data_IF_377583913396
#
_entry.id   IF_377583913396
#
_cell.length_a   1.000
_cell.length_b   1.000
_cell.length_c   1.000
_cell.angle_alpha   90.00
_cell.angle_beta   90.00
_cell.angle_gamma   90.00
#
_symmetry.space_group_name_H-M   'P 1'
#
loop_
_entity.id
_entity.type
_entity.pdbx_description
1 polymer ?
#
# COMPACT_ATOMS: atom_id res chain seq x y z
N UNK A 1 -1.00 -5.70 58.69
CA UNK A 1 -1.93 -4.50 58.61
C UNK A 1 -1.29 -3.29 57.62
N UNK A 2 -1.36 -3.67 56.22
CA UNK A 2 -2.42 -3.35 55.49
C UNK A 2 -2.53 -2.13 54.69
N UNK A 3 -2.67 -2.19 53.12
CA UNK A 3 -2.83 -1.15 52.67
C UNK A 3 -1.68 -0.25 51.65
N UNK A 4 -1.11 -1.33 50.32
CA UNK A 4 -0.80 -0.29 49.35
C UNK A 4 -2.09 0.00 48.61
N UNK A 5 -1.84 0.95 48.31
CA UNK A 5 -3.01 1.10 46.53
C UNK A 5 -2.33 2.55 45.55
N UNK A 6 -1.67 2.01 44.30
CA UNK A 6 -1.85 2.60 43.14
C UNK A 6 -0.71 3.98 42.71
N UNK A 7 0.16 3.70 42.11
CA UNK A 7 1.00 4.77 41.02
C UNK A 7 0.62 3.84 39.61
N UNK A 8 0.06 4.78 38.42
CA UNK A 8 -0.17 4.24 36.83
C UNK A 8 0.81 3.92 36.42
N UNK A 9 1.15 2.94 36.04
CA UNK A 9 2.00 1.88 35.12
C UNK A 9 1.60 2.66 33.62
N UNK A 10 3.27 3.82 33.64
CA UNK A 10 3.50 3.86 31.76
C UNK A 10 3.76 2.44 31.25
N UNK A 11 2.55 2.36 30.11
CA UNK A 11 3.04 1.29 29.00
C UNK A 11 4.22 1.45 28.05
N UNK A 12 5.41 0.92 28.13
CA UNK A 12 6.25 0.99 27.07
C UNK A 12 5.87 0.34 26.09
N UNK A 13 6.11 1.33 24.99
CA UNK A 13 6.01 1.02 23.41
C UNK A 13 7.34 0.68 22.44
N UNK A 14 6.61 -1.05 22.49
CA UNK A 14 7.80 -1.77 21.89
C UNK A 14 6.96 -2.61 20.72
N UNK A 15 7.56 -2.11 19.26
CA UNK A 15 6.87 -3.10 18.43
C UNK A 15 6.14 -1.78 17.49
N UNK A 16 6.51 -1.77 16.30
CA UNK A 16 5.94 -1.39 15.30
C UNK A 16 4.57 -1.91 14.43
N UNK A 17 4.39 -2.14 15.33
CA UNK A 17 2.76 -2.79 14.84
C UNK A 17 1.30 -1.88 15.27
N UNK A 18 1.70 -1.11 14.28
CA UNK A 18 -0.03 -0.18 14.16
C UNK A 18 -0.96 -1.53 13.78
N UNK A 19 -1.24 -2.42 15.22
CA UNK A 19 -2.88 -2.80 15.31
C UNK A 19 -3.31 -1.51 15.89
N UNK A 20 -3.29 -0.49 15.28
CA UNK A 20 -3.94 0.89 15.62
C UNK A 20 -5.37 0.77 16.50
N UNK A 21 -5.30 1.01 17.34
CA UNK A 21 -6.98 1.26 18.29
C UNK A 21 -7.86 1.40 16.83
N UNK A 22 -8.81 0.94 16.47
CA UNK A 22 -9.84 1.57 15.84
C UNK A 22 -9.88 2.75 16.07
N UNK A 23 -10.29 3.86 17.15
CA UNK A 23 -10.50 4.76 16.77
C UNK A 23 -9.90 6.29 16.19
N UNK A 24 -8.47 5.56 15.53
CA UNK A 24 -7.64 6.52 14.48
C UNK A 24 -8.18 6.54 13.27
N UNK A 25 -8.65 5.80 12.69
CA UNK A 25 -8.84 5.55 11.06
C UNK A 25 -9.88 6.70 10.86
N UNK A 26 -8.72 7.16 9.87
CA UNK A 26 -9.67 8.29 9.27
C UNK A 26 -10.76 8.25 7.76
N UNK A 27 -11.10 6.43 7.92
CA UNK A 27 -12.00 6.11 6.81
C UNK A 27 -13.33 6.10 7.91
N UNK A 28 -13.38 5.93 8.99
CA UNK A 28 -14.40 5.98 10.13
C UNK A 28 -15.52 7.22 10.21
N UNK A 29 -14.35 8.33 9.71
CA UNK A 29 -15.52 9.82 9.71
C UNK A 29 -16.61 9.71 8.17
N UNK A 30 -16.41 8.67 7.40
CA UNK A 30 -17.08 8.43 6.02
C UNK A 30 -18.77 7.83 7.08
N UNK A 31 -19.82 8.26 6.52
CA UNK A 31 -21.42 7.14 6.99
C UNK A 31 -21.27 6.08 6.12
N UNK A 32 -21.95 5.25 6.21
CA UNK A 32 -22.32 4.20 5.54
C UNK A 32 -22.72 4.77 4.24
N UNK A 33 -23.99 5.83 3.98
CA UNK A 33 -24.13 6.22 2.98
C UNK A 33 -23.13 6.77 1.57
N UNK A 34 -22.24 7.18 2.32
CA UNK A 34 -20.62 8.17 1.50
C UNK A 34 -20.34 6.93 1.22
N UNK A 35 -19.39 5.87 1.79
CA UNK A 35 -18.90 4.58 1.65
C UNK A 35 -19.55 3.93 0.84
N UNK A 36 -20.77 3.90 0.45
CA UNK A 36 -21.88 3.42 -0.73
C UNK A 36 -21.81 3.96 -1.47
N UNK A 37 -21.45 5.33 -1.67
CA UNK A 37 -21.45 6.63 -2.98
C UNK A 37 -19.95 6.20 -3.49
N UNK A 38 -19.10 6.04 -2.81
CA UNK A 38 -17.82 5.46 -3.33
C UNK A 38 -17.71 4.36 -4.15
N UNK A 39 -18.21 3.16 -3.89
CA UNK A 39 -18.20 2.22 -4.54
C UNK A 39 -19.24 1.85 -5.59
N UNK A 40 -20.52 2.62 -5.38
CA UNK A 40 -21.30 2.46 -6.50
C UNK A 40 -21.41 3.83 -8.07
N UNK A 41 -20.27 4.73 -7.28
CA UNK A 41 -20.08 5.67 -8.22
C UNK A 41 -18.45 5.03 -9.28
N UNK A 42 -17.59 4.19 -8.48
CA UNK A 42 -16.94 3.23 -9.05
C UNK A 42 -17.73 2.58 -9.80
N UNK A 43 -17.93 1.99 -9.80
CA UNK A 43 -18.50 0.07 -10.27
C UNK A 43 -19.32 0.95 -11.53
N UNK A 44 -20.29 2.13 -11.52
CA UNK A 44 -20.93 2.43 -13.10
C UNK A 44 -19.71 3.09 -14.33
N UNK A 45 -18.35 3.32 -13.64
CA UNK A 45 -17.17 3.54 -14.42
C UNK A 45 -16.99 1.90 -15.87
N UNK A 46 -17.43 2.42 -17.23
CA UNK A 46 -16.97 1.64 -18.20
C UNK A 46 -15.74 1.66 -18.11
N UNK A 47 -14.58 0.37 -18.25
CA UNK A 47 -13.00 0.31 -18.25
C UNK A 47 -12.27 1.31 -17.65
N UNK A 48 -12.33 1.69 -15.73
CA UNK A 48 -12.14 2.13 -15.24
C UNK A 48 -10.24 1.87 -15.54
N UNK A 49 -9.37 1.24 -15.70
CA UNK A 49 -8.47 1.13 -15.98
C UNK A 49 -7.86 1.58 -17.07
N UNK A 50 -8.86 2.29 -18.15
CA UNK A 50 -8.14 3.09 -19.43
C UNK A 50 -8.41 4.79 -18.84
N UNK A 51 -9.43 5.08 -18.15
CA UNK A 51 -9.52 6.45 -17.74
C UNK A 51 -8.36 6.54 -16.68
N UNK A 52 -8.41 5.92 -15.84
CA UNK A 52 -7.07 5.64 -14.69
C UNK A 52 -5.63 5.87 -15.79
N UNK A 53 -5.51 4.69 -17.10
CA UNK A 53 -4.43 5.75 -17.80
C UNK A 53 -3.92 6.40 -18.25
N UNK A 54 -5.29 7.09 -18.91
CA UNK A 54 -5.47 8.63 -19.85
C UNK A 54 -5.00 9.42 -18.96
N UNK A 55 -5.47 9.81 -17.79
CA UNK A 55 -5.15 10.33 -16.76
C UNK A 55 -3.97 10.44 -16.26
N UNK A 56 -3.39 8.94 -15.88
CA UNK A 56 -2.00 9.59 -15.48
C UNK A 56 -0.85 9.64 -16.88
N UNK A 57 -1.07 9.43 -17.92
CA UNK A 57 -0.30 9.81 -19.06
C UNK A 57 -0.81 11.13 -18.69
N UNK A 58 -1.24 12.28 -19.01
CA UNK A 58 -1.42 13.29 -18.84
C UNK A 58 -0.64 14.26 -17.88
N UNK A 59 -0.87 13.35 -16.61
CA UNK A 59 -0.60 14.01 -15.05
C UNK A 59 1.22 14.21 -15.76
N UNK A 60 1.96 12.58 -15.86
CA UNK A 60 3.32 12.90 -16.50
C UNK A 60 3.45 13.32 -17.40
N UNK A 61 2.88 13.78 -18.15
CA UNK A 61 3.29 15.05 -19.38
C UNK A 61 3.06 16.42 -19.31
N UNK A 62 2.51 16.99 -18.92
CA UNK A 62 1.57 18.26 -18.59
C UNK A 62 1.90 18.69 -17.37
N UNK A 63 2.05 17.72 -15.85
CA UNK A 63 2.15 18.46 -14.99
C UNK A 63 3.42 18.41 -14.18
N UNK A 64 3.55 16.92 -14.01
CA UNK A 64 4.99 16.51 -13.34
C UNK A 64 6.15 15.78 -14.25
N UNK A 65 6.55 16.24 -15.07
CA UNK A 65 7.34 15.62 -16.41
C UNK A 65 8.53 14.77 -15.84
N UNK A 66 8.75 15.29 -14.54
CA UNK A 66 10.19 14.36 -14.01
C UNK A 66 10.28 13.10 -14.14
N UNK A 67 8.49 12.78 -13.43
CA UNK A 67 7.93 11.33 -13.86
C UNK A 67 8.44 10.06 -14.83
N UNK A 68 8.38 10.96 -15.75
CA UNK A 68 8.32 10.35 -17.22
C UNK A 68 9.90 9.47 -16.81
N UNK A 69 10.66 9.86 -16.74
CA UNK A 69 12.19 9.52 -16.04
C UNK A 69 11.95 8.09 -15.32
N UNK A 70 10.86 8.30 -14.04
CA UNK A 70 10.80 7.66 -12.88
C UNK A 70 10.10 5.92 -14.12
N UNK A 71 9.05 6.10 -14.63
CA UNK A 71 8.13 4.92 -15.47
C UNK A 71 8.76 4.70 -16.48
N UNK A 72 9.86 5.49 -17.03
CA UNK A 72 11.33 4.39 -18.04
C UNK A 72 10.22 5.21 -19.47
N UNK A 73 9.32 6.73 -19.75
CA UNK A 73 8.39 6.61 -20.71
C UNK A 73 9.07 8.03 -21.20
N UNK A 74 10.36 8.84 -20.89
CA UNK A 74 10.97 10.02 -21.76
C UNK A 74 10.92 9.76 -22.82
N UNK A 75 11.12 8.73 -23.33
CA UNK A 75 11.39 9.04 -25.33
C UNK A 75 10.02 8.14 -25.60
N UNK A 76 9.01 7.55 -25.21
CA UNK A 76 7.65 6.92 -25.87
C UNK A 76 6.76 7.99 -25.76
N UNK A 77 5.85 8.25 -27.35
CA UNK A 77 5.21 9.02 -27.96
C UNK A 77 4.06 8.83 -26.45
N UNK A 78 3.10 9.50 -26.35
CA UNK A 78 1.88 9.88 -25.72
C UNK A 78 0.89 8.17 -25.72
N UNK A 79 0.60 7.60 -26.79
CA UNK A 79 -0.32 6.96 -27.56
C UNK A 79 0.63 5.27 -26.92
N UNK A 80 1.93 5.17 -26.76
CA UNK A 80 2.39 4.31 -26.67
C UNK A 80 2.56 3.83 -25.01
N UNK A 81 2.67 5.20 -24.16
CA UNK A 81 3.42 5.50 -22.79
C UNK A 81 2.71 4.09 -22.06
N UNK A 82 1.48 3.81 -22.04
CA UNK A 82 0.63 2.69 -21.09
C UNK A 82 0.78 1.28 -21.78
N UNK A 83 1.92 0.85 -22.53
CA UNK A 83 2.16 0.02 -23.12
C UNK A 83 3.85 -0.59 -22.52
N UNK A 84 4.46 0.90 -21.89
CA UNK A 84 5.58 0.22 -21.21
C UNK A 84 5.79 -0.47 -19.60
N UNK A 85 6.15 -1.09 -19.26
CA UNK A 85 6.27 -1.88 -18.33
C UNK A 85 5.60 -1.22 -17.18
N UNK A 86 6.24 -0.27 -16.73
CA UNK A 86 6.15 0.35 -15.50
C UNK A 86 4.99 1.15 -15.15
N UNK A 87 4.89 1.95 -16.36
CA UNK A 87 3.60 2.44 -16.45
C UNK A 87 2.60 2.29 -16.63
N UNK A 88 2.61 1.24 -17.70
CA UNK A 88 1.31 0.36 -17.32
C UNK A 88 0.70 -0.72 -16.45
N UNK A 89 2.16 -0.97 -15.52
CA UNK A 89 2.01 -1.69 -14.43
C UNK A 89 1.42 -0.75 -12.88
N UNK A 90 1.54 0.26 -13.72
CA UNK A 90 1.56 1.31 -12.06
C UNK A 90 0.02 2.06 -12.21
N UNK A 91 -0.74 2.09 -13.51
CA UNK A 91 -2.01 2.48 -14.12
C UNK A 91 -2.76 1.09 -13.49
N UNK A 92 -2.34 -0.18 -13.70
CA UNK A 92 -2.96 -1.29 -13.11
C UNK A 92 -3.08 -1.52 -11.77
N UNK A 93 -1.76 -0.92 -11.08
CA UNK A 93 -1.93 -1.45 -9.48
C UNK A 93 -2.72 -0.34 -8.93
N UNK A 94 -2.63 1.05 -9.41
CA UNK A 94 -3.76 1.99 -9.16
C UNK A 94 -5.20 1.94 -9.06
N UNK A 95 -5.60 0.98 -10.34
CA UNK A 95 -6.82 0.74 -10.84
C UNK A 95 -7.08 -0.18 -9.36
N UNK A 96 -6.11 -1.25 -9.15
CA UNK A 96 -7.00 -2.15 -8.68
C UNK A 96 -6.49 -1.38 -7.07
N UNK A 97 -5.84 -0.57 -6.42
CA UNK A 97 -6.22 0.37 -5.45
C UNK A 97 -7.61 0.44 -4.97
N UNK A 98 -7.86 1.43 -5.78
CA UNK A 98 -9.22 1.99 -5.54
C UNK A 98 -9.94 1.12 -5.95
N UNK A 99 -9.84 -0.08 -6.73
CA UNK A 99 -11.20 -1.34 -6.56
C UNK A 99 -11.34 -1.67 -5.10
N UNK A 100 -10.43 -1.83 -4.58
CA UNK A 100 -9.93 -2.85 -3.27
C UNK A 100 -10.41 -1.81 -2.47
N UNK A 101 -10.30 -0.54 -1.98
CA UNK A 101 -10.58 0.52 -1.41
C UNK A 101 -12.06 0.72 -1.18
N UNK A 102 -11.97 0.57 -2.41
CA UNK A 102 -14.04 0.89 -2.49
C UNK A 102 -14.68 -0.17 -2.29
N UNK A 103 -14.29 -1.25 -2.38
CA UNK A 103 -15.05 -2.56 -2.24
C UNK A 103 -15.17 -2.79 -0.47
N UNK A 104 -13.80 -2.11 0.19
CA UNK A 104 -13.56 -2.96 1.59
C UNK A 104 -14.42 -1.60 2.00
N UNK A 105 -14.86 -0.88 1.63
CA UNK A 105 -15.31 0.82 1.92
C UNK A 105 -16.63 0.47 2.15
N UNK A 106 -17.31 0.06 0.82
CA UNK A 106 -18.83 0.41 0.42
C UNK A 106 -19.26 -0.99 0.61
N UNK A 107 -18.98 -1.99 0.36
CA UNK A 107 -19.18 -3.67 0.64
C UNK A 107 -18.86 -3.90 1.66
N UNK A 108 -17.90 -4.83 1.90
CA UNK A 108 -17.44 -5.54 3.19
C UNK A 108 -17.68 -5.20 4.49
N UNK A 109 -17.55 -3.26 4.47
CA UNK A 109 -17.39 -2.53 5.63
C UNK A 109 -15.39 -2.87 6.42
N UNK A 110 -15.06 -3.18 5.81
CA UNK A 110 -14.00 -3.53 6.19
C UNK A 110 -12.66 -2.06 6.37
N UNK A 111 -13.43 -1.37 7.27
CA UNK A 111 -12.55 -0.10 7.32
C UNK A 111 -10.97 -0.35 8.03
N UNK A 112 -10.49 -1.33 8.42
CA UNK A 112 -9.47 -1.60 8.83
C UNK A 112 -8.59 -2.25 7.85
N UNK A 113 -9.02 -2.75 7.36
CA UNK A 113 -8.10 -3.56 6.02
C UNK A 113 -7.94 -2.54 5.43
N UNK A 114 -8.99 -1.66 4.84
CA UNK A 114 -8.59 -0.26 3.86
C UNK A 114 -7.45 0.88 4.17
N UNK A 115 -7.53 0.95 5.64
CA UNK A 115 -6.77 1.80 6.40
C UNK A 115 -5.15 1.03 6.11
N UNK A 116 -5.10 -0.61 6.54
CA UNK A 116 -3.91 -0.79 6.33
C UNK A 116 -3.54 -1.35 5.16
N UNK A 117 -4.16 -1.31 4.23
CA UNK A 117 -4.10 -1.22 2.78
C UNK A 117 -2.85 -0.23 1.91
N UNK A 118 -3.81 1.01 2.65
CA UNK A 118 -3.11 2.23 2.11
C UNK A 118 -1.70 2.62 2.85
N UNK A 119 -1.99 2.26 4.23
CA UNK A 119 -0.28 2.92 4.50
C UNK A 119 0.74 1.82 4.56
N UNK A 120 0.16 0.24 4.12
CA UNK A 120 0.93 -0.34 3.26
C UNK A 120 1.62 0.23 2.26
N UNK A 121 0.64 0.68 0.86
CA UNK A 121 0.98 0.96 -0.06
C UNK A 121 2.01 2.18 0.13
N UNK A 122 1.78 3.29 1.11
CA UNK A 122 2.41 4.18 1.38
C UNK A 122 3.66 3.90 1.68
N UNK A 123 4.25 2.97 2.59
CA UNK A 123 5.22 1.89 3.06
C UNK A 123 6.30 1.53 2.02
N UNK A 124 5.43 1.14 0.86
CA UNK A 124 6.00 0.36 -0.03
C UNK A 124 6.63 1.15 -1.02
N UNK A 125 5.93 2.28 -1.28
CA UNK A 125 6.91 3.67 -1.95
C UNK A 125 8.04 4.31 -1.48
N UNK A 126 8.33 3.98 -0.28
CA UNK A 126 10.27 4.28 0.22
C UNK A 126 11.35 3.31 -0.82
N UNK A 127 10.53 2.21 -1.41
CA UNK A 127 11.67 1.38 -2.06
C UNK A 127 11.93 2.07 -3.38
N UNK A 128 10.98 3.18 -4.14
CA UNK A 128 11.26 3.80 -4.95
C UNK A 128 12.22 5.48 -4.60
N UNK A 129 13.67 5.02 -5.33
CA UNK A 129 14.22 5.32 -4.69
C UNK A 129 14.51 7.64 -5.21
N UNK A 130 13.32 7.42 -6.64
CA UNK A 130 13.01 8.76 -7.03
C UNK A 130 12.42 9.87 -5.70
N UNK A 131 11.13 8.62 -5.01
CA UNK A 131 10.49 9.29 -4.13
C UNK A 131 11.43 9.26 -2.73
N UNK A 132 12.28 8.54 -2.31
CA UNK A 132 12.84 8.66 -1.29
C UNK A 132 14.04 9.69 -1.23
N UNK A 133 14.56 10.17 -1.94
CA UNK A 133 15.26 11.48 -2.16
C UNK A 133 14.23 12.55 -2.65
N UNK A 134 13.51 12.31 -3.45
CA UNK A 134 12.58 13.94 -3.67
C UNK A 134 11.49 14.26 -2.98
N UNK A 135 10.55 13.15 -2.25
CA UNK A 135 9.46 12.99 -1.61
C UNK A 135 9.67 14.18 -0.10
N UNK A 136 9.22 15.53 -0.21
CA UNK A 136 8.87 16.31 0.62
C UNK A 136 7.98 16.89 0.77
N UNK A 137 7.30 16.96 2.48
CA UNK A 137 6.41 17.38 2.54
C UNK A 137 5.63 18.83 2.48
N UNK A 138 6.84 19.88 2.71
CA UNK A 138 6.97 21.07 2.73
C UNK A 138 7.59 21.98 1.34
N UNK A 139 8.18 20.30 0.23
CA UNK A 139 8.83 21.50 -1.23
C UNK A 139 7.83 20.81 -2.00
N UNK A 140 7.98 19.40 -2.10
CA UNK A 140 7.00 18.69 -3.55
C UNK A 140 6.59 17.07 -2.85
N UNK A 141 5.77 16.79 -2.28
CA UNK A 141 4.67 16.11 -2.39
C UNK A 141 3.95 15.41 -3.31
N UNK A 142 5.09 14.44 -4.05
CA UNK A 142 4.45 14.07 -5.09
C UNK A 142 2.98 12.78 -5.18
N UNK A 143 2.37 12.52 -3.72
CA UNK A 143 1.22 11.96 -3.72
C UNK A 143 0.21 13.10 -3.90
N UNK A 144 0.79 14.18 -3.26
CA UNK A 144 -0.67 15.22 -3.09
C UNK A 144 -0.49 15.60 -4.87
N UNK A 145 0.42 15.99 -5.15
CA UNK A 145 0.64 16.46 -6.75
C UNK A 145 -0.14 15.56 -7.54
N UNK A 146 0.01 14.55 -7.83
CA UNK A 146 -0.42 13.41 -8.82
C UNK A 146 -1.58 12.87 -8.05
N UNK A 147 -2.19 13.19 -6.98
CA UNK A 147 -3.54 12.98 -5.97
C UNK A 147 -4.37 13.86 -6.98
N UNK A 148 -4.14 15.27 -6.34
CA UNK A 148 -5.07 16.24 -6.75
C UNK A 148 -5.37 16.35 -7.90
N UNK A 149 -4.30 16.11 -8.98
CA UNK A 149 -4.77 16.67 -10.46
C UNK A 149 -5.46 15.56 -11.27
N UNK A 150 -5.22 14.27 -10.18
CA UNK A 150 -5.78 12.48 -10.39
C UNK A 150 -7.04 13.00 -10.22
N UNK A 151 -7.52 13.53 -9.36
CA UNK A 151 -9.11 13.77 -8.82
C UNK A 151 -9.74 14.32 -9.82
N UNK A 152 -9.10 15.69 -9.90
CA UNK A 152 -9.63 16.70 -10.59
C UNK A 152 -9.97 16.25 -12.61
N UNK A 153 -9.22 15.45 -13.16
CA UNK A 153 -9.44 15.13 -13.96
C UNK A 153 -10.54 13.67 -14.01
N UNK A 154 -10.32 12.68 -12.96
CA UNK A 154 -11.01 11.72 -12.77
C UNK A 154 -12.62 12.10 -12.24
N UNK A 155 -12.79 13.17 -11.19
CA UNK A 155 -14.49 13.60 -11.27
C UNK A 155 -15.57 13.73 -12.27
N UNK A 156 -14.97 14.37 -13.29
CA UNK A 156 -16.26 14.48 -14.65
C UNK A 156 -16.78 12.51 -14.68
N UNK A 157 -15.84 11.85 -14.74
CA UNK A 157 -15.96 10.60 -15.27
C UNK A 157 -17.10 9.93 -13.86
N UNK A 158 -16.67 10.17 -12.91
CA UNK A 158 -17.68 9.86 -11.46
C UNK A 158 -19.32 10.65 -11.72
N UNK A 159 -19.45 11.97 -11.97
CA UNK A 159 -20.31 12.65 -12.15
C UNK A 159 -21.32 12.06 -13.22
N UNK A 160 -20.70 11.70 -14.34
CA UNK A 160 -21.49 11.25 -15.86
C UNK A 160 -21.61 13.02 -16.55
N UNK A 161 -20.50 13.41 -15.61
CA UNK A 161 -20.27 15.23 -16.88
C UNK A 161 -19.27 14.79 -18.17
N UNK A 162 -18.49 13.87 -18.08
CA UNK A 162 -17.77 13.14 -18.97
C UNK A 162 -18.46 11.98 -19.60
N UNK A 163 -18.98 11.85 -21.19
CA UNK A 163 -19.50 10.29 -21.75
C UNK A 163 -18.60 9.82 -21.52
N UNK A 164 -18.71 8.67 -20.94
CA UNK A 164 -17.72 7.18 -21.84
C UNK A 164 -18.26 7.32 -23.10
N UNK A 165 -17.63 7.08 -24.39
CA UNK A 165 -18.28 6.60 -25.65
C UNK A 165 -18.98 5.43 -25.45
N UNK A 166 -19.96 5.53 -24.96
CA UNK A 166 -20.78 4.41 -24.61
C UNK A 166 -21.89 4.56 -25.88
N UNK A 167 -22.77 3.96 -26.57
CA UNK A 167 -23.47 3.80 -27.73
C UNK A 167 -24.62 3.58 -27.19
N UNK A 168 -25.14 4.87 -27.55
CA UNK A 168 -26.59 5.78 -26.95
C UNK A 168 -27.72 5.10 -26.38
N UNK A 169 -27.47 3.68 -27.09
CA UNK A 169 -28.66 2.55 -27.09
C UNK A 169 -28.54 1.82 -25.08
N UNK A 170 -27.43 2.26 -24.69
CA UNK A 170 -27.40 1.37 -23.09
C UNK A 170 -28.02 2.94 -22.22
N UNK A 171 -27.97 4.30 -22.81
CA UNK A 171 -28.79 5.32 -21.86
C UNK A 171 -29.81 5.23 -20.87
N UNK A 172 -30.15 4.22 -20.22
CA UNK A 172 -31.07 3.43 -19.46
C UNK A 172 -30.77 4.72 -18.07
N UNK A 173 -30.92 5.85 -18.17
CA UNK A 173 -30.71 6.84 -17.04
C UNK A 173 -31.25 5.95 -15.62
N UNK A 174 -30.34 4.97 -15.18
CA UNK A 174 -30.36 4.74 -13.73
C UNK A 174 -30.35 6.05 -12.85
N UNK A 175 -31.69 6.06 -11.99
CA UNK A 175 -31.61 7.14 -11.21
C UNK A 175 -30.69 7.15 -10.85
N UNK A 176 -29.75 8.23 -10.35
CA UNK A 176 -28.73 8.54 -9.63
C UNK A 176 -28.68 8.88 -8.19
N UNK A 177 -28.72 7.89 -7.45
CA UNK A 177 -29.21 7.92 -5.75
C UNK A 177 -27.88 8.98 -5.05
N UNK A 178 -27.09 9.51 -5.95
CA UNK A 178 -26.41 11.00 -5.28
C UNK A 178 -26.18 11.85 -6.39
N UNK A 179 -26.49 12.82 -5.73
CA UNK A 179 -26.07 14.20 -6.12
C UNK A 179 -24.64 14.80 -6.54
N UNK A 180 -24.62 14.65 -7.87
CA UNK A 180 -23.32 15.59 -8.52
C UNK A 180 -22.45 16.19 -7.07
N UNK A 181 -23.11 16.89 -6.57
CA UNK A 181 -22.33 17.72 -5.14
C UNK A 181 -21.84 16.64 -4.63
N UNK A 182 -22.98 15.65 -3.72
CA UNK A 182 -22.43 14.36 -2.95
C UNK A 182 -21.10 13.87 -3.53
N UNK A 183 -21.00 13.20 -4.84
CA UNK A 183 -20.05 12.42 -5.36
C UNK A 183 -18.41 13.18 -4.97
N UNK A 184 -18.85 15.04 -5.51
CA UNK A 184 -17.57 15.76 -5.53
C UNK A 184 -17.36 15.61 -4.30
N UNK A 185 -18.08 16.14 -3.28
CA UNK A 185 -17.50 16.00 -1.65
C UNK A 185 -16.65 14.78 -1.35
N UNK A 186 -17.95 13.45 -1.48
CA UNK A 186 -17.31 12.29 -0.65
C UNK A 186 -16.19 11.99 -1.43
N UNK A 187 -15.98 12.29 -2.52
CA UNK A 187 -14.41 11.85 -3.67
C UNK A 187 -13.45 12.82 -2.85
N UNK A 188 -13.78 13.95 -2.44
CA UNK A 188 -12.71 14.73 -2.55
C UNK A 188 -12.05 14.50 -1.20
N UNK A 189 -12.75 14.33 -0.18
CA UNK A 189 -12.57 13.73 0.99
C UNK A 189 -11.61 12.59 1.32
N UNK A 190 -12.22 11.43 0.07
CA UNK A 190 -11.69 10.25 0.38
C UNK A 190 -10.22 10.32 -0.18
N UNK A 191 -9.89 10.91 -1.02
CA UNK A 191 -8.62 11.43 -1.93
C UNK A 191 -8.08 12.48 -0.87
N UNK A 192 -8.40 13.43 -0.33
CA UNK A 192 -7.45 13.58 0.97
C UNK A 192 -7.12 13.24 1.85
N UNK A 193 -7.89 11.77 2.36
CA UNK A 193 -7.58 10.69 3.41
C UNK A 193 -5.94 10.07 2.58
N UNK A 194 -6.03 9.69 1.27
CA UNK A 194 -5.64 8.58 0.67
C UNK A 194 -4.03 9.41 0.89
N UNK A 195 -4.14 10.78 0.07
CA UNK A 195 -2.62 11.69 0.42
C UNK A 195 -2.09 11.53 1.59
N UNK A 196 -2.87 12.07 2.67
CA UNK A 196 -2.51 12.17 4.05
C UNK A 196 -2.21 10.98 4.37
N UNK A 197 -2.80 9.19 4.19
CA UNK A 197 -2.22 8.49 5.14
C UNK A 197 -1.09 7.70 3.90
N UNK A 198 -1.06 7.95 2.39
CA UNK A 198 0.15 7.43 2.05
C UNK A 198 1.59 8.17 2.51
N UNK A 199 1.34 9.87 2.48
CA UNK A 199 1.96 10.80 3.01
C UNK A 199 2.82 10.35 4.39
N UNK A 200 2.24 10.05 5.23
CA UNK A 200 2.49 10.12 6.36
C UNK A 200 3.07 8.76 6.89
N UNK A 201 2.44 7.54 6.26
CA UNK A 201 2.89 5.86 6.57
C UNK A 201 4.49 6.15 5.55
N UNK A 202 4.59 6.79 4.49
CA UNK A 202 5.60 6.82 3.71
C UNK A 202 6.62 7.57 4.77
N UNK A 203 6.53 8.47 5.34
CA UNK A 203 7.32 9.64 5.86
C UNK A 203 7.95 8.99 7.44
N UNK A 204 6.80 8.35 8.05
CA UNK A 204 7.50 7.33 8.77
C UNK A 204 8.22 5.70 9.01
N UNK A 205 8.22 5.57 7.67
CA UNK A 205 8.77 4.38 7.20
C UNK A 205 10.05 4.79 6.73
N UNK A 206 10.10 6.13 5.95
CA UNK A 206 11.66 6.47 5.82
C UNK A 206 12.64 7.63 6.46
N UNK A 207 12.19 7.55 7.49
CA UNK A 207 12.38 7.93 8.82
C UNK A 207 12.81 6.68 9.70
N UNK A 208 12.43 5.20 9.92
CA UNK A 208 12.68 4.48 10.37
C UNK A 208 13.92 3.68 9.87
N UNK A 209 13.91 4.05 8.34
CA UNK A 209 15.54 3.68 7.27
C UNK A 209 16.67 4.30 7.88
N UNK A 210 16.56 5.35 7.87
CA UNK A 210 17.46 6.63 7.90
C UNK A 210 17.92 6.33 9.49
N UNK A 211 17.17 6.39 10.81
CA UNK A 211 17.42 5.93 11.86
C UNK A 211 18.19 4.37 11.81
N UNK A 212 17.52 3.13 11.68
CA UNK A 212 18.55 2.54 10.98
C UNK A 212 19.53 2.10 10.45
N UNK A 213 19.89 3.05 9.53
CA UNK A 213 21.13 3.27 9.35
C UNK A 213 22.13 4.29 10.13
N UNK A 214 21.72 4.85 10.93
CA UNK A 214 22.29 5.78 11.42
C UNK A 214 22.69 4.81 13.00
N UNK A 215 21.80 4.14 12.93
CA UNK A 215 22.38 3.02 14.42
C UNK A 215 23.36 2.40 14.27
N UNK A 216 23.45 1.82 12.68
CA UNK A 216 24.30 1.01 11.91
C UNK A 216 25.58 1.82 12.25
N UNK A 217 25.70 3.10 11.86
CA UNK A 217 27.12 3.85 11.64
C UNK A 217 27.54 4.09 13.30
N UNK A 218 26.72 4.10 14.15
CA UNK A 218 27.43 4.49 15.20
C UNK A 218 27.85 3.66 16.10
N UNK A 219 27.06 2.53 15.88
CA UNK A 219 27.92 1.11 16.94
C UNK A 219 27.99 -0.42 15.70
N UNK A 220 29.09 -0.11 14.69
CA UNK A 220 29.68 -0.72 13.91
C UNK A 220 29.94 -2.36 14.16
N UNK A 221 30.84 -1.76 15.69
CA UNK A 221 31.05 -3.34 16.67
C UNK A 221 29.92 -4.16 17.13
N UNK A 222 28.54 -3.75 16.97
CA UNK A 222 27.79 -4.41 17.76
C UNK A 222 26.76 -5.22 17.01
N UNK A 223 26.83 -4.57 15.19
CA UNK A 223 26.31 -5.56 14.22
C UNK A 223 27.39 -6.34 13.85
N UNK A 224 28.95 -6.56 14.05
CA UNK A 224 29.57 -7.13 13.97
C UNK A 224 29.54 -8.28 14.88
N UNK A 225 29.28 -8.27 16.08
CA UNK A 225 28.96 -9.28 16.93
C UNK A 225 28.01 -9.59 17.35
N UNK A 226 26.65 -8.90 16.49
CA UNK A 226 24.99 -9.90 16.42
C UNK A 226 25.48 -10.94 14.88
N UNK A 227 25.93 -10.24 13.68
CA UNK A 227 26.24 -11.15 13.03
C UNK A 227 27.08 -12.41 13.20
N UNK A 228 28.60 -11.76 14.00
CA UNK A 228 29.23 -13.31 14.22
C UNK A 228 28.33 -14.31 15.12
N UNK A 229 27.59 -14.00 16.18
CA UNK A 229 26.73 -14.72 16.94
C UNK A 229 25.63 -15.55 16.03
N UNK A 230 25.24 -15.10 14.82
CA UNK A 230 23.66 -15.30 14.14
C UNK A 230 24.72 -17.21 13.34
N UNK A 231 25.52 -16.72 12.54
CA UNK A 231 26.83 -17.26 12.05
C UNK A 231 27.27 -18.29 12.85
N UNK A 232 27.88 -18.09 14.51
CA UNK A 232 27.49 -19.22 15.23
C UNK A 232 26.38 -20.12 15.55
N UNK A 233 25.24 -19.48 15.62
CA UNK A 233 23.99 -20.45 15.82
C UNK A 233 23.56 -20.98 14.55
N UNK A 234 23.76 -20.60 13.31
CA UNK A 234 23.60 -21.03 12.24
C UNK A 234 24.38 -22.31 12.08
N UNK A 235 25.79 -22.14 12.28
CA UNK A 235 27.00 -23.30 12.04
C UNK A 235 26.81 -24.41 12.98
N UNK A 236 26.23 -23.92 14.39
CA UNK A 236 25.48 -25.11 15.32
C UNK A 236 24.49 -25.58 14.82
N UNK A 237 23.29 -25.30 14.18
CA UNK A 237 22.51 -26.06 13.90
C UNK A 237 22.83 -26.79 12.80
N UNK A 238 23.51 -26.46 11.69
CA UNK A 238 23.97 -27.26 10.33
C UNK A 238 24.88 -28.43 11.32
N UNK A 239 25.48 -28.19 12.24
CA UNK A 239 25.97 -29.30 13.13
C UNK A 239 25.09 -30.20 13.62
N UNK A 240 24.50 -30.29 14.49
CA UNK A 240 23.52 -30.85 14.76
C UNK A 240 22.72 -31.46 13.42
N UNK A 241 22.35 -31.03 12.68
CA UNK A 241 21.32 -31.33 11.60
C UNK A 241 22.95 -32.57 11.39
N UNK A 242 23.77 -32.41 10.88
CA UNK A 242 24.68 -33.15 10.30
C UNK A 242 24.93 -34.91 11.37
N UNK A 243 25.03 -34.47 13.20
CA UNK A 243 24.88 -35.18 14.09
C UNK A 243 23.84 -36.11 13.95
N UNK A 244 22.71 -35.37 13.66
CA UNK A 244 21.38 -36.05 13.72
C UNK A 244 21.45 -37.65 12.29
N UNK A 245 21.52 -36.82 11.19
CA UNK A 245 21.65 -38.00 9.95
C UNK A 245 22.47 -38.82 10.19
N UNK A 246 24.13 -38.74 10.93
CA UNK A 246 25.45 -39.60 11.21
C UNK A 246 24.67 -40.49 12.37
N UNK A 247 23.50 -40.39 13.01
CA UNK A 247 23.28 -40.97 13.96
C UNK A 247 21.86 -42.07 13.58
N UNK A 248 21.97 -41.36 12.44
CA UNK A 248 20.26 -42.24 11.71
C UNK A 248 20.90 -43.55 11.05
N UNK A 249 22.55 -43.17 10.26
CA UNK A 249 23.05 -43.91 9.47
C UNK A 249 23.86 -45.42 10.17
N UNK A 250 23.84 -44.65 11.30
CA UNK A 250 24.31 -45.60 11.88
C UNK A 250 23.94 -46.41 12.87
N UNK A 251 22.43 -46.28 13.07
CA UNK A 251 21.33 -47.44 13.21
C UNK A 251 21.82 -48.72 12.68
N UNK A 252 21.88 -49.84 13.61
CA UNK A 252 21.70 -51.34 12.85
C UNK A 252 20.57 -51.85 12.35
N UNK A 253 20.60 -51.52 11.21
CA UNK A 253 19.08 -52.15 10.06
C UNK A 253 18.78 -53.45 11.02
N UNK A 254 17.62 -53.14 11.69
CA UNK A 254 16.83 -54.45 11.80
C UNK A 254 16.72 -55.44 10.98
N UNK A 255 17.82 -56.80 10.66
CA UNK A 255 17.17 -57.40 9.74
C UNK A 255 15.88 -58.38 10.36
N UNK A 256 14.84 -57.74 9.62
CA UNK A 256 13.79 -58.12 9.86
C UNK A 256 14.04 -59.67 9.40
N UNK A 257 14.29 -61.05 9.80
CA UNK A 257 14.07 -62.31 9.98
C UNK A 257 12.88 -62.57 9.32
N UNK A 258 12.34 -63.04 7.69
CA UNK A 258 11.23 -63.62 7.59
C UNK A 258 11.65 -65.22 7.66
N UNK A 259 10.97 -65.76 8.98
CA UNK A 259 10.78 -66.90 9.01
C UNK A 259 10.27 -68.03 8.11
N UNK A 260 11.19 -68.74 7.38
CA UNK A 260 10.62 -69.93 6.23
C UNK A 260 9.59 -70.79 7.26
N UNK A 261 8.66 -71.34 7.82
CA UNK A 261 8.10 -72.16 8.56
C UNK A 261 6.42 -71.84 8.63
#
# INVERSE_FOLDING_TARGET
MGTSLCKPKRKKITGSSWVAEDYENPFKSFSKKERMCLRETYQKLHEPKEIVGIIFVDIINDIVPELKKVFGVERAPKVSMLKMPKLGGHVARFTELIDQLTTMLGLTENLVGAWQLIRKTGRSHTKQLFLENNQNQLEKNYFYIVGINFLKEFMPYLTGEKDEEIDDKKKVRFANNYTSQMIKDVWGRFFDVIIAQLTESFELEKQKRINMANQKTLAPHQHVEESQRRMKEAAQKEKNENEDYEYEIKKPQEELFEDPF
#
